data_IF_219931267079
#
_entry.id   IF_219931267079
#
_cell.length_a   1.000
_cell.length_b   1.000
_cell.length_c   1.000
_cell.angle_alpha   90.00
_cell.angle_beta   90.00
_cell.angle_gamma   90.00
#
_symmetry.space_group_name_H-M   'P 1'
#
loop_
_entity.id
_entity.type
_entity.pdbx_description
1 polymer ?
#
# COMPACT_ATOMS: atom_id res chain seq x y z
N UNK A 1 13.75 20.43 -72.35
CA UNK A 1 13.25 21.32 -71.17
C UNK A 1 12.93 20.11 -70.06
N UNK A 2 12.95 20.56 -68.81
CA UNK A 2 12.48 19.97 -67.62
C UNK A 2 13.06 19.12 -66.96
N UNK A 3 14.64 19.74 -66.41
CA UNK A 3 15.00 19.61 -65.10
C UNK A 3 14.18 18.54 -63.96
N UNK A 4 14.72 17.34 -63.86
CA UNK A 4 15.01 17.29 -62.00
C UNK A 4 14.15 16.81 -60.95
N UNK A 5 12.98 15.32 -61.80
CA UNK A 5 12.44 14.38 -60.29
C UNK A 5 13.32 13.98 -59.44
N UNK A 6 14.33 14.55 -58.97
CA UNK A 6 15.03 14.21 -57.69
C UNK A 6 14.29 13.72 -56.77
N UNK A 7 14.49 11.81 -56.14
CA UNK A 7 14.25 11.40 -55.06
C UNK A 7 14.23 11.95 -53.96
N UNK A 8 13.42 13.07 -54.06
CA UNK A 8 13.61 13.93 -51.80
C UNK A 8 12.65 13.19 -51.08
N UNK A 9 12.30 12.04 -51.42
CA UNK A 9 10.97 11.70 -50.38
C UNK A 9 11.69 10.46 -49.08
N UNK A 10 12.69 9.91 -49.75
CA UNK A 10 13.28 8.91 -48.27
C UNK A 10 13.80 9.09 -47.42
N UNK A 11 14.88 10.77 -47.59
CA UNK A 11 15.92 11.68 -47.02
C UNK A 11 15.12 12.30 -45.68
N UNK A 12 13.79 13.07 -46.29
CA UNK A 12 12.86 13.56 -45.63
C UNK A 12 12.61 12.99 -44.06
N UNK A 13 12.10 11.72 -44.68
CA UNK A 13 11.61 10.98 -43.40
C UNK A 13 12.51 10.56 -43.04
N UNK A 14 13.22 10.27 -43.11
CA UNK A 14 14.69 9.62 -41.85
C UNK A 14 14.71 10.85 -41.23
N UNK A 15 15.34 12.14 -41.87
CA UNK A 15 15.71 12.78 -40.73
C UNK A 15 13.93 13.86 -40.00
N UNK A 16 13.33 13.10 -40.07
CA UNK A 16 11.97 13.16 -39.68
C UNK A 16 11.53 12.17 -38.18
N UNK A 17 12.03 11.26 -38.81
CA UNK A 17 12.34 10.29 -37.81
C UNK A 17 13.44 10.40 -36.81
N UNK A 18 14.27 10.73 -37.27
CA UNK A 18 15.81 11.21 -36.12
C UNK A 18 15.49 12.29 -35.33
N UNK A 19 14.40 13.27 -35.99
CA UNK A 19 14.25 14.34 -35.02
C UNK A 19 13.01 14.17 -34.30
N UNK A 20 12.38 13.64 -34.47
CA UNK A 20 10.74 12.92 -33.99
C UNK A 20 11.85 12.00 -32.55
N UNK A 21 12.52 11.15 -32.99
CA UNK A 21 13.11 10.50 -32.03
C UNK A 21 14.11 11.13 -30.52
N UNK A 22 14.73 12.35 -31.63
CA UNK A 22 15.58 13.11 -30.12
C UNK A 22 14.39 14.42 -29.47
N UNK A 23 13.42 14.59 -30.39
CA UNK A 23 12.70 15.40 -29.12
C UNK A 23 11.65 14.36 -28.32
N UNK A 24 11.30 13.18 -29.06
CA UNK A 24 11.22 11.88 -27.68
C UNK A 24 12.44 11.74 -26.37
N UNK A 25 13.21 11.52 -27.06
CA UNK A 25 14.29 11.04 -25.74
C UNK A 25 14.24 12.54 -24.79
N UNK A 26 13.90 14.18 -25.25
CA UNK A 26 14.30 14.99 -24.64
C UNK A 26 13.09 15.07 -24.03
N UNK A 27 11.96 14.80 -24.28
CA UNK A 27 10.70 14.64 -23.83
C UNK A 27 10.51 13.61 -22.12
N UNK A 28 11.48 12.75 -22.31
CA UNK A 28 11.24 11.61 -21.52
C UNK A 28 12.33 12.38 -20.81
N UNK A 29 13.36 12.91 -21.08
CA UNK A 29 14.50 12.85 -20.17
C UNK A 29 14.27 14.61 -19.06
N UNK A 30 12.95 15.16 -19.69
CA UNK A 30 12.19 16.61 -18.98
C UNK A 30 11.35 15.70 -18.18
N UNK A 31 10.20 14.81 -18.62
CA UNK A 31 9.38 13.76 -17.84
C UNK A 31 10.49 13.56 -16.29
N UNK A 32 11.58 13.04 -16.42
CA UNK A 32 12.42 12.16 -15.57
C UNK A 32 12.48 13.02 -14.37
N UNK A 33 13.08 14.49 -15.12
CA UNK A 33 13.65 15.20 -14.30
C UNK A 33 12.78 15.86 -13.46
N UNK A 34 11.12 16.20 -14.08
CA UNK A 34 10.40 16.93 -13.55
C UNK A 34 9.30 15.71 -12.26
N UNK A 35 9.87 14.54 -12.16
CA UNK A 35 9.03 13.79 -11.53
C UNK A 35 10.05 13.62 -10.53
N UNK A 36 11.53 13.37 -10.86
CA UNK A 36 12.40 13.41 -9.59
C UNK A 36 12.45 15.02 -8.84
N UNK A 37 11.98 16.17 -10.05
CA UNK A 37 11.96 17.60 -8.62
C UNK A 37 10.59 17.36 -7.92
N UNK A 38 9.44 16.78 -8.23
CA UNK A 38 7.94 16.66 -7.60
C UNK A 38 8.34 15.58 -6.37
N UNK A 39 9.34 14.67 -6.71
CA UNK A 39 10.06 13.75 -5.31
C UNK A 39 10.86 14.39 -4.49
N UNK A 40 11.73 15.17 -4.85
CA UNK A 40 12.45 15.85 -4.00
C UNK A 40 11.41 17.19 -2.90
N UNK A 41 10.51 18.02 -4.01
CA UNK A 41 9.46 18.69 -3.02
C UNK A 41 8.88 18.15 -2.04
N UNK A 42 8.37 16.99 -2.41
CA UNK A 42 7.83 16.25 -1.67
C UNK A 42 8.42 15.64 -0.35
N UNK A 43 10.02 15.29 -0.70
CA UNK A 43 10.64 14.55 0.83
C UNK A 43 10.94 16.50 1.60
N UNK A 44 11.00 17.34 1.10
CA UNK A 44 11.39 18.61 1.57
C UNK A 44 10.27 19.09 2.37
N UNK A 45 8.99 19.07 2.42
CA UNK A 45 7.90 19.23 2.65
C UNK A 45 7.62 18.01 3.65
N UNK A 46 8.08 17.21 3.41
CA UNK A 46 7.85 16.11 4.76
C UNK A 46 8.90 16.65 5.73
N UNK A 47 10.43 16.76 5.20
CA UNK A 47 11.76 17.55 6.45
C UNK A 47 10.81 18.65 7.40
N UNK A 48 10.46 19.34 6.31
CA UNK A 48 9.69 21.11 6.99
C UNK A 48 8.69 19.76 8.32
N UNK A 49 7.31 19.31 7.88
CA UNK A 49 6.94 18.77 8.91
C UNK A 49 7.31 18.21 9.94
N UNK A 50 8.54 17.46 9.91
CA UNK A 50 9.01 16.79 10.72
C UNK A 50 10.28 17.42 11.75
N UNK A 51 10.58 18.99 11.12
CA UNK A 51 11.11 20.08 11.85
C UNK A 51 9.66 20.63 12.57
N UNK A 52 9.05 20.76 12.44
CA UNK A 52 7.83 21.12 12.91
C UNK A 52 7.47 20.57 14.27
N UNK A 53 7.67 19.17 13.98
CA UNK A 53 7.17 18.09 15.38
C UNK A 53 8.15 18.09 16.27
N UNK A 54 9.22 18.94 15.72
CA UNK A 54 10.46 18.87 17.14
C UNK A 54 10.67 20.34 18.12
N UNK A 55 9.95 21.19 17.21
CA UNK A 55 9.51 22.63 17.79
C UNK A 55 8.28 22.41 18.95
N UNK A 56 7.67 21.18 18.49
CA UNK A 56 6.53 21.20 19.75
C UNK A 56 7.13 20.55 20.99
N UNK A 57 8.46 19.99 20.66
CA UNK A 57 9.03 19.89 22.01
C UNK A 57 9.61 20.50 23.03
N UNK A 58 9.35 21.73 22.58
CA UNK A 58 9.41 22.94 23.80
C UNK A 58 8.32 23.03 24.45
N UNK A 59 7.03 22.65 24.11
CA UNK A 59 6.07 22.40 24.97
C UNK A 59 5.68 21.18 26.27
N UNK A 60 5.95 21.74 27.31
CA UNK A 60 6.38 20.85 28.71
C UNK A 60 4.88 19.47 28.36
N UNK A 61 3.78 20.11 28.26
CA UNK A 61 2.96 18.85 27.88
C UNK A 61 3.08 17.57 26.87
N UNK A 62 3.62 18.51 25.75
CA UNK A 62 3.51 17.13 24.55
C UNK A 62 4.59 16.50 24.67
N UNK A 63 5.93 17.21 25.04
CA UNK A 63 7.31 16.54 25.34
C UNK A 63 6.87 15.15 26.35
N UNK A 64 6.00 15.68 27.55
CA UNK A 64 5.61 13.91 28.23
C UNK A 64 5.05 13.24 27.63
N UNK A 65 4.01 13.47 26.72
CA UNK A 65 3.50 12.56 25.68
C UNK A 65 4.55 11.85 24.82
N UNK A 66 5.41 12.92 24.04
CA UNK A 66 6.67 12.18 22.66
C UNK A 66 7.45 11.41 24.33
N UNK A 67 7.69 11.78 25.13
CA UNK A 67 8.59 10.36 26.21
C UNK A 67 8.26 9.08 26.52
N UNK A 68 6.76 9.69 26.56
CA UNK A 68 5.64 8.09 27.01
C UNK A 68 5.40 7.17 25.62
N UNK A 69 5.81 8.32 24.30
CA UNK A 69 5.81 6.88 23.45
C UNK A 69 7.33 6.37 22.99
N UNK A 70 8.24 7.34 23.48
CA UNK A 70 9.72 6.31 23.31
C UNK A 70 10.01 5.56 24.34
N UNK A 71 9.33 5.91 25.52
CA UNK A 71 9.45 4.64 26.65
C UNK A 71 8.89 3.27 25.95
N UNK A 72 7.19 3.16 25.72
CA UNK A 72 6.57 2.50 25.51
C UNK A 72 7.27 1.44 23.59
N UNK A 73 7.91 2.47 22.95
CA UNK A 73 8.25 1.77 21.92
C UNK A 73 9.00 0.51 21.75
N UNK A 74 9.48 0.03 22.35
CA UNK A 74 9.97 -1.82 22.68
C UNK A 74 9.25 -2.68 22.59
N UNK A 75 8.36 -2.06 23.47
CA UNK A 75 6.94 -2.85 23.54
C UNK A 75 6.05 -2.89 22.29
N UNK A 76 5.83 -1.75 22.15
CA UNK A 76 5.31 -1.95 20.78
C UNK A 76 5.83 -2.36 19.49
N UNK A 77 7.23 -2.17 19.10
CA UNK A 77 7.98 -3.40 18.33
C UNK A 77 7.58 -5.07 18.51
N UNK A 78 7.57 -5.31 19.55
CA UNK A 78 7.54 -6.76 20.12
C UNK A 78 6.14 -7.13 19.37
N UNK A 79 5.56 -6.38 20.11
CA UNK A 79 3.88 -6.27 19.50
C UNK A 79 3.59 -6.67 17.98
N UNK A 80 4.71 -6.02 17.46
CA UNK A 80 4.30 -5.34 15.82
C UNK A 80 4.82 -6.14 15.12
N UNK A 81 5.83 -7.50 15.18
CA UNK A 81 6.12 -8.40 15.16
C UNK A 81 5.18 -9.48 15.27
N UNK A 82 4.50 -10.18 16.21
CA UNK A 82 3.78 -10.96 16.57
C UNK A 82 2.90 -10.30 15.09
N UNK A 83 2.11 -9.20 15.15
CA UNK A 83 0.99 -8.48 14.43
C UNK A 83 1.32 -8.95 12.85
N UNK A 84 2.79 -8.32 12.14
CA UNK A 84 2.64 -8.80 11.03
C UNK A 84 2.77 -10.74 11.09
N UNK A 85 3.41 -11.23 11.60
CA UNK A 85 3.56 -12.53 11.08
C UNK A 85 1.65 -13.15 11.18
N UNK A 86 1.18 -12.68 11.57
CA UNK A 86 -0.21 -13.46 11.83
C UNK A 86 -1.09 -12.44 10.61
N UNK A 87 -0.64 -11.03 10.40
CA UNK A 87 -1.58 -10.64 9.11
C UNK A 87 -1.18 -11.50 7.81
N UNK A 88 0.26 -11.30 7.96
CA UNK A 88 1.10 -11.97 6.38
C UNK A 88 0.31 -13.49 6.67
N UNK A 89 0.50 -14.23 7.30
CA UNK A 89 -0.03 -15.82 7.73
C UNK A 89 -1.56 -15.97 6.76
N UNK A 90 -2.71 -14.88 7.74
CA UNK A 90 -3.76 -14.43 7.38
C UNK A 90 -4.44 -14.09 5.48
N UNK A 91 -3.07 -13.16 5.57
CA UNK A 91 -3.56 -12.71 3.86
C UNK A 91 -3.00 -13.85 3.11
N UNK A 92 -1.34 -14.98 3.63
CA UNK A 92 -1.75 -15.86 2.20
C UNK A 92 -2.75 -17.52 2.36
N UNK A 93 -3.26 -17.32 3.40
CA UNK A 93 -4.37 -18.11 3.88
C UNK A 93 -5.53 -17.86 2.59
N UNK A 94 -5.43 -16.68 2.90
CA UNK A 94 -6.66 -15.66 2.19
C UNK A 94 -6.03 -15.73 0.78
N UNK A 95 -5.61 -15.90 0.33
CA UNK A 95 -4.86 -15.83 -1.26
C UNK A 95 -5.32 -17.07 -1.95
N UNK A 96 -4.57 -17.94 -0.54
CA UNK A 96 -4.52 -19.65 -1.80
C UNK A 96 -5.87 -20.13 -1.37
N UNK A 97 -7.26 -19.62 -0.44
CA UNK A 97 -8.23 -20.26 -0.43
C UNK A 97 -9.27 -19.65 -1.75
N UNK A 98 -8.97 -18.31 -1.46
CA UNK A 98 -10.17 -17.47 -2.11
C UNK A 98 -9.64 -16.21 -3.73
N UNK A 99 -8.68 -16.75 -3.46
CA UNK A 99 -7.50 -15.99 -4.80
C UNK A 99 -7.98 -15.97 -6.05
N UNK A 100 -8.83 -17.38 -6.17
CA UNK A 100 -9.58 -17.80 -7.82
C UNK A 100 -10.57 -17.18 -7.70
N UNK A 101 -11.81 -16.85 -6.91
CA UNK A 101 -13.23 -16.67 -6.78
C UNK A 101 -13.55 -15.39 -6.33
N UNK A 102 -12.58 -15.06 -5.80
CA UNK A 102 -13.07 -13.40 -4.93
C UNK A 102 -11.64 -12.20 -5.53
N UNK A 103 -12.20 -11.30 -6.41
CA UNK A 103 -10.98 -10.53 -7.09
C UNK A 103 -9.92 -9.29 -6.16
N UNK A 104 -10.62 -9.25 -4.57
CA UNK A 104 -9.88 -8.94 -3.82
C UNK A 104 -8.97 -9.76 -3.35
N UNK A 105 -8.75 -11.02 -3.24
CA UNK A 105 -7.71 -12.14 -3.00
C UNK A 105 -6.82 -12.92 -4.15
N UNK A 106 -7.08 -12.07 -5.79
CA UNK A 106 -6.48 -12.26 -7.14
C UNK A 106 -4.99 -12.38 -6.60
N UNK A 107 -4.60 -11.57 -6.22
CA UNK A 107 -2.72 -11.41 -6.00
C UNK A 107 -2.51 -11.51 -4.44
N UNK A 108 -0.94 -11.52 -4.18
CA UNK A 108 -0.66 -11.10 -3.18
C UNK A 108 -0.74 -9.95 -1.91
N UNK A 109 -0.34 -9.36 -3.25
CA UNK A 109 -1.07 -7.88 -3.02
C UNK A 109 -2.26 -7.34 -2.95
N UNK A 110 -3.08 -7.58 -3.49
CA UNK A 110 -4.10 -7.58 -3.38
C UNK A 110 -4.97 -8.08 -1.95
N UNK A 111 -4.74 -9.36 -1.40
CA UNK A 111 -4.82 -9.99 -0.23
C UNK A 111 -4.61 -9.12 0.79
N UNK A 112 -2.95 -8.75 0.89
CA UNK A 112 -2.27 -7.84 2.26
C UNK A 112 -3.27 -6.50 2.15
N UNK A 113 -3.71 -5.77 0.79
CA UNK A 113 -4.30 -4.67 0.70
C UNK A 113 -6.14 -5.23 1.88
N UNK A 114 -6.65 -5.81 0.95
CA UNK A 114 -7.87 -5.87 1.60
C UNK A 114 -8.05 -6.85 3.10
N UNK A 115 -7.09 -7.33 3.77
CA UNK A 115 -6.52 -7.14 5.17
C UNK A 115 -6.35 -6.42 5.79
N UNK A 116 -5.47 -5.40 5.04
CA UNK A 116 -5.55 -4.33 5.93
C UNK A 116 -7.27 -3.19 5.73
N UNK A 117 -7.83 -3.26 4.63
CA UNK A 117 -8.93 -2.76 4.62
C UNK A 117 -10.34 -2.80 5.88
N UNK A 118 -9.99 -4.86 6.10
CA UNK A 118 -10.79 -5.30 6.81
C UNK A 118 -10.42 -4.55 8.15
N UNK A 119 -8.51 -4.62 8.31
CA UNK A 119 -8.38 -3.82 9.84
C UNK A 119 -9.16 -2.88 10.16
N UNK A 120 -9.02 -2.13 8.94
CA UNK A 120 -9.88 -0.71 9.07
C UNK A 120 -11.64 -0.68 9.54
N UNK A 121 -12.20 -1.78 8.98
CA UNK A 121 -13.68 -2.29 9.18
C UNK A 121 -14.30 -1.93 8.29
N UNK A 122 -13.47 -1.98 6.65
CA UNK A 122 -13.92 -1.51 5.91
C UNK A 122 -13.98 -3.15 5.43
N UNK A 123 -15.03 -3.73 4.77
CA UNK A 123 -15.22 -5.19 4.15
C UNK A 123 -16.47 -5.14 3.51
N UNK A 124 -16.59 -4.03 2.66
CA UNK A 124 -18.12 -3.97 1.50
C UNK A 124 -18.30 -5.07 0.57
N UNK A 125 -17.02 -5.86 0.43
CA UNK A 125 -16.72 -7.32 -0.21
C UNK A 125 -17.32 -8.06 0.12
N UNK A 126 -17.11 -8.43 1.52
CA UNK A 126 -17.98 -9.31 2.22
C UNK A 126 -19.65 -9.41 2.14
N UNK A 127 -19.78 -8.37 2.39
CA UNK A 127 -21.09 -7.70 2.18
C UNK A 127 -22.37 -8.53 1.24
N UNK A 128 -21.46 -8.15 0.10
CA UNK A 128 -21.72 -8.08 -1.31
C UNK A 128 -21.84 -9.60 -1.65
N UNK A 129 -21.03 -10.44 -0.96
CA UNK A 129 -20.89 -12.07 -0.94
C UNK A 129 -22.11 -12.49 -0.38
N UNK A 130 -23.02 -11.44 0.46
CA UNK A 130 -24.02 -11.84 1.31
C UNK A 130 -25.14 -12.70 0.59
N UNK A 131 -25.04 -12.39 -1.05
CA UNK A 131 -26.31 -13.09 -1.96
C UNK A 131 -25.78 -13.81 -2.70
N UNK A 132 -24.64 -14.53 -2.66
CA UNK A 132 -24.03 -15.63 -3.40
C UNK A 132 -24.40 -16.66 -3.19
N UNK A 133 -24.33 -17.90 -3.82
CA UNK A 133 -24.51 -19.13 -3.86
C UNK A 133 -23.86 -19.80 -2.69
N UNK A 134 -23.99 -20.82 -1.66
CA UNK A 134 -23.58 -21.67 -0.81
C UNK A 134 -22.06 -22.13 -0.95
N UNK A 135 -21.84 -22.48 -2.22
CA UNK A 135 -20.40 -22.89 -2.85
C UNK A 135 -19.74 -21.47 -3.65
N UNK A 136 -18.81 -21.20 -3.33
CA UNK A 136 -17.99 -20.56 -4.38
C UNK A 136 -17.69 -21.19 -5.94
N UNK A 137 -17.42 -20.50 -6.76
CA UNK A 137 -16.96 -21.27 -8.07
C UNK A 137 -16.34 -22.06 -7.97
N UNK A 138 -15.17 -21.85 -7.12
CA UNK A 138 -14.07 -23.33 -7.13
C UNK A 138 -14.46 -24.42 -6.45
N UNK A 139 -15.86 -24.29 -5.91
CA UNK A 139 -16.36 -25.24 -5.20
C UNK A 139 -15.67 -25.47 -3.93
N UNK A 140 -15.07 -24.70 -2.97
CA UNK A 140 -15.23 -23.91 -1.97
C UNK A 140 -16.35 -23.52 -1.13
N UNK A 141 -16.51 -24.08 -0.16
CA UNK A 141 -18.03 -24.13 0.79
C UNK A 141 -17.91 -22.66 1.33
N UNK A 142 -18.64 -21.90 1.28
CA UNK A 142 -18.76 -20.62 2.34
C UNK A 142 -18.49 -20.05 3.20
N UNK A 143 -18.45 -21.27 4.56
CA UNK A 143 -18.36 -21.69 5.37
C UNK A 143 -17.10 -21.77 5.67
N UNK A 144 -15.94 -22.15 4.91
CA UNK A 144 -15.13 -21.70 5.07
C UNK A 144 -14.38 -20.09 5.19
N UNK A 145 -14.96 -19.03 4.26
CA UNK A 145 -14.42 -17.79 4.30
C UNK A 145 -15.11 -17.29 5.54
N UNK A 146 -16.34 -17.84 5.97
CA UNK A 146 -16.98 -17.25 7.49
C UNK A 146 -15.78 -17.57 8.68
N UNK A 147 -15.27 -18.50 8.84
CA UNK A 147 -14.47 -19.01 9.83
C UNK A 147 -13.48 -18.61 9.37
N UNK A 148 -12.57 -17.83 7.98
CA UNK A 148 -11.53 -17.48 7.68
C UNK A 148 -11.69 -15.98 9.00
N UNK A 149 -13.00 -15.43 8.05
CA UNK A 149 -13.24 -14.27 8.57
C UNK A 149 -13.19 -13.57 9.68
N UNK A 150 -13.78 -14.41 10.67
CA UNK A 150 -13.92 -14.54 11.96
C UNK A 150 -12.79 -14.46 12.55
N UNK A 151 -11.78 -15.37 12.15
CA UNK A 151 -10.94 -16.38 12.56
C UNK A 151 -9.77 -14.65 12.78
N UNK A 152 -9.88 -14.16 11.86
CA UNK A 152 -9.17 -13.01 11.43
C UNK A 152 -9.07 -11.90 11.92
N UNK A 153 -10.32 -11.47 12.31
CA UNK A 153 -11.25 -10.62 13.06
C UNK A 153 -10.57 -10.82 14.66
N UNK A 154 -11.23 -12.12 15.22
CA UNK A 154 -10.24 -12.54 16.32
C UNK A 154 -9.31 -12.28 17.00
N UNK A 155 -8.24 -12.78 16.14
CA UNK A 155 -7.14 -12.90 16.10
C UNK A 155 -6.29 -11.37 16.21
N UNK A 156 -6.80 -10.58 15.36
CA UNK A 156 -6.32 -9.11 15.41
C UNK A 156 -6.71 -8.65 16.74
N UNK A 157 -8.07 -8.86 16.88
CA UNK A 157 -8.90 -8.28 18.58
C UNK A 157 -7.80 -8.96 19.36
N UNK A 158 -7.79 -9.56 19.88
CA UNK A 158 -6.84 -10.36 20.92
C UNK A 158 -5.29 -9.48 20.82
N UNK A 159 -4.61 -9.09 19.67
CA UNK A 159 -3.30 -8.91 19.41
C UNK A 159 -3.80 -7.22 19.98
N UNK A 160 -4.72 -6.74 19.23
CA UNK A 160 -4.55 -5.05 19.87
C UNK A 160 -5.08 -5.00 21.06
N UNK A 161 -5.65 -6.00 21.66
CA UNK A 161 -6.33 -5.98 23.10
C UNK A 161 -5.01 -6.01 24.12
N UNK A 162 -4.15 -7.07 23.51
CA UNK A 162 -2.80 -7.46 24.25
C UNK A 162 -1.65 -6.31 24.19
N UNK A 163 -1.71 -5.53 22.89
CA UNK A 163 -1.22 -4.37 23.07
C UNK A 163 -1.58 -3.34 23.88
N UNK A 164 -2.71 -2.93 24.30
CA UNK A 164 -3.50 -1.95 24.59
C UNK A 164 -3.40 -2.23 26.54
N UNK A 165 -3.21 -3.63 26.87
CA UNK A 165 -2.87 -4.08 28.06
C UNK A 165 -1.55 -3.67 28.26
N UNK A 166 -0.56 -4.00 27.66
CA UNK A 166 0.84 -3.64 27.94
C UNK A 166 0.86 -2.22 27.84
N UNK A 167 0.57 -1.43 27.34
CA UNK A 167 0.53 -0.18 27.21
C UNK A 167 0.21 0.10 28.55
N UNK A 168 -0.97 0.28 29.16
CA UNK A 168 -2.12 0.35 30.01
C UNK A 168 -0.53 -0.52 31.33
N UNK A 169 -0.15 -1.27 31.58
CA UNK A 169 0.14 -1.92 32.37
C UNK A 169 1.96 -1.52 32.96
N UNK A 170 2.50 -1.04 31.77
CA UNK A 170 3.52 -0.43 31.53
C UNK A 170 3.38 0.81 32.61
N UNK A 171 2.28 1.53 32.47
CA UNK A 171 2.25 2.64 33.42
C UNK A 171 1.62 2.68 34.77
N UNK A 172 0.94 1.64 35.03
CA UNK A 172 0.81 1.38 36.39
C UNK A 172 1.77 0.41 36.95
#
# INVERSE_FOLDING_TARGET
DSSGTRSLKPDIMRTSERDLNATLEHLELMRMRFSVLHLIVACNTVSIIMRFFKAFQSNQRLNIVAKTFASCYQDIVHFMIVFLVIFLCMAMIGHVLFGNDVREFHSMGSSLNTCFMVLMGDFGWYAALGDTPEMLPSGIPRILMVIWFFTYMFLVAIVLLNMLLAIILEKY
#
